data_IF_960679587933
#
_entry.id   IF_960679587933
#
_cell.length_a   1.000
_cell.length_b   1.000
_cell.length_c   1.000
_cell.angle_alpha   90.00
_cell.angle_beta   90.00
_cell.angle_gamma   90.00
#
_symmetry.space_group_name_H-M   'P 1'
#
loop_
_entity.id
_entity.type
_entity.pdbx_description
1 polymer ?
#
# COMPACT_ATOMS: atom_id res chain seq x y z
N UNK A 1 8.15 -33.28 -36.49
CA UNK A 1 7.51 -31.78 -36.49
C UNK A 1 6.55 -32.58 -35.67
N UNK A 2 6.48 -31.63 -33.78
CA UNK A 2 5.34 -31.24 -33.37
C UNK A 2 5.55 -30.29 -32.81
N UNK A 3 4.94 -29.40 -33.38
CA UNK A 3 5.27 -27.54 -33.07
C UNK A 3 3.48 -27.76 -31.63
N UNK A 4 3.52 -27.96 -30.25
CA UNK A 4 2.90 -27.41 -28.97
C UNK A 4 2.53 -25.95 -29.43
N UNK A 5 1.78 -25.68 -29.79
CA UNK A 5 0.84 -24.63 -30.31
C UNK A 5 1.11 -23.50 -28.54
N UNK A 6 1.61 -22.69 -28.43
CA UNK A 6 1.51 -21.87 -27.30
C UNK A 6 0.26 -21.36 -27.74
N UNK A 7 -0.68 -21.25 -26.46
CA UNK A 7 -1.84 -20.81 -26.23
C UNK A 7 -1.84 -19.19 -25.73
N UNK A 8 -1.69 -18.38 -26.44
CA UNK A 8 -1.72 -17.03 -26.39
C UNK A 8 -2.87 -16.18 -25.29
N UNK A 9 -2.92 -16.50 -23.95
CA UNK A 9 -3.70 -15.89 -22.64
C UNK A 9 -2.68 -15.08 -22.32
N UNK A 10 -2.89 -13.15 -22.47
CA UNK A 10 -1.99 -12.46 -21.58
C UNK A 10 -2.49 -12.80 -20.22
N UNK A 11 -1.59 -13.53 -20.07
CA UNK A 11 -1.37 -13.77 -17.88
C UNK A 11 -0.07 -12.68 -17.87
N UNK A 12 -0.75 -11.87 -17.01
CA UNK A 12 0.07 -10.45 -16.69
C UNK A 12 1.27 -11.45 -15.61
N UNK A 13 2.65 -10.94 -16.29
CA UNK A 13 3.41 -11.70 -15.20
C UNK A 13 3.10 -11.60 -13.29
N UNK A 14 2.67 -12.74 -13.22
CA UNK A 14 2.88 -12.61 -11.45
C UNK A 14 4.65 -12.44 -11.03
N UNK A 15 4.30 -11.34 -10.12
CA UNK A 15 5.70 -11.19 -9.69
C UNK A 15 6.12 -11.64 -8.74
N UNK A 16 8.00 -11.67 -8.85
CA UNK A 16 8.42 -13.02 -7.79
C UNK A 16 8.05 -13.20 -6.68
N UNK A 17 7.78 -12.23 -5.85
CA UNK A 17 7.17 -12.24 -4.40
C UNK A 17 5.52 -13.09 -4.60
N UNK A 18 4.95 -12.33 -4.92
CA UNK A 18 3.63 -13.08 -4.67
C UNK A 18 3.64 -14.18 -5.61
N UNK A 19 4.13 -15.28 -7.11
CA UNK A 19 4.38 -16.02 -7.13
C UNK A 19 4.70 -17.14 -6.16
N UNK A 20 5.94 -16.63 -5.51
CA UNK A 20 6.71 -17.29 -4.57
C UNK A 20 5.82 -17.88 -3.15
N UNK A 21 5.06 -16.86 -2.74
CA UNK A 21 3.64 -16.66 -1.76
C UNK A 21 2.77 -17.70 -2.04
N UNK A 22 2.08 -17.38 -3.60
CA UNK A 22 1.47 -18.74 -3.82
C UNK A 22 2.11 -19.95 -3.45
N UNK A 23 3.01 -20.32 -4.36
CA UNK A 23 3.68 -21.45 -4.41
C UNK A 23 4.06 -22.16 -3.14
N UNK A 24 4.37 -21.39 -1.96
CA UNK A 24 4.12 -21.95 -0.69
C UNK A 24 2.94 -22.11 0.12
N UNK A 25 2.19 -21.53 0.17
CA UNK A 25 0.74 -21.71 0.90
C UNK A 25 -0.02 -22.62 0.27
N UNK A 26 0.17 -22.69 -1.30
CA UNK A 26 -0.84 -23.17 -1.81
C UNK A 26 -0.96 -24.88 -1.98
N UNK A 27 0.46 -25.10 -2.06
CA UNK A 27 0.63 -26.40 -1.44
C UNK A 27 1.37 -26.98 -0.16
N UNK A 28 0.79 -25.72 1.02
CA UNK A 28 1.36 -26.08 2.12
C UNK A 28 0.39 -27.46 3.20
N UNK A 29 0.60 -28.35 3.67
CA UNK A 29 0.10 -28.82 4.11
C UNK A 29 -1.04 -28.58 5.34
N UNK A 30 -2.18 -29.22 5.48
CA UNK A 30 -3.28 -28.95 6.38
C UNK A 30 -2.13 -28.28 7.60
N UNK A 31 -2.50 -27.17 8.61
CA UNK A 31 -1.92 -27.07 9.89
C UNK A 31 -3.03 -26.53 11.24
N UNK A 32 -3.73 -27.41 11.31
CA UNK A 32 -5.07 -26.49 12.01
C UNK A 32 -4.49 -26.15 13.49
N UNK A 33 -3.60 -25.82 14.04
CA UNK A 33 -2.93 -25.46 14.87
C UNK A 33 -2.13 -24.20 14.33
N UNK A 34 -1.49 -24.11 13.23
CA UNK A 34 -0.65 -23.03 12.74
C UNK A 34 -1.39 -21.85 12.56
N UNK A 35 -0.53 -21.05 13.00
CA UNK A 35 -1.19 -19.08 13.49
C UNK A 35 0.10 -18.51 11.96
N UNK A 36 -0.96 -17.72 11.17
CA UNK A 36 -0.17 -16.83 10.43
C UNK A 36 -0.08 -15.78 10.88
N UNK A 37 0.31 -14.25 11.00
CA UNK A 37 0.91 -13.25 11.19
C UNK A 37 0.51 -11.69 10.43
N UNK A 38 -0.61 -10.98 10.37
CA UNK A 38 -0.59 -9.90 9.90
C UNK A 38 0.04 -9.28 10.68
N UNK A 39 1.55 -8.60 9.43
CA UNK A 39 2.52 -7.55 10.12
C UNK A 39 1.93 -6.54 10.29
N UNK A 40 0.63 -5.66 9.72
CA UNK A 40 0.39 -4.29 9.63
C UNK A 40 -0.57 -3.79 10.92
N UNK A 41 -1.47 -5.53 11.20
CA UNK A 41 -2.59 -5.44 12.64
C UNK A 41 -1.86 -6.09 13.71
N UNK A 42 -0.97 -6.92 13.76
CA UNK A 42 -1.13 -7.81 14.87
C UNK A 42 -1.53 -8.64 15.06
N UNK A 43 -2.19 -8.60 14.01
CA UNK A 43 -3.36 -10.45 14.30
C UNK A 43 -2.74 -11.47 13.90
N UNK A 44 -3.25 -12.67 14.58
CA UNK A 44 -2.68 -13.48 14.38
C UNK A 44 -4.32 -14.58 13.86
N UNK A 45 -4.45 -15.09 12.75
CA UNK A 45 -5.00 -16.16 11.86
C UNK A 45 -4.56 -17.22 11.80
N UNK A 46 -6.29 -18.11 11.29
CA UNK A 46 -5.68 -19.29 11.13
C UNK A 46 -4.60 -19.81 10.22
N UNK A 47 -3.63 -20.26 9.68
CA UNK A 47 -2.56 -20.80 8.49
C UNK A 47 -3.43 -20.97 7.44
N UNK A 48 -4.13 -21.77 7.50
CA UNK A 48 -5.46 -22.82 6.89
C UNK A 48 -5.92 -21.47 6.06
N UNK A 49 -6.23 -20.51 6.58
CA UNK A 49 -7.27 -19.59 5.69
C UNK A 49 -6.12 -18.97 4.49
N UNK A 50 -5.02 -19.04 4.28
CA UNK A 50 -3.97 -19.07 3.13
C UNK A 50 -4.81 -19.52 1.84
N UNK A 51 -4.75 -20.89 2.49
CA UNK A 51 -5.04 -21.60 1.26
C UNK A 51 -6.62 -21.81 0.49
N UNK A 52 -7.03 -20.95 1.19
CA UNK A 52 -8.55 -20.22 0.74
C UNK A 52 -8.44 -18.70 -0.63
N UNK A 53 -7.27 -18.36 -0.33
CA UNK A 53 -7.33 -17.59 -1.67
C UNK A 53 -6.75 -17.72 -2.75
N UNK A 54 -7.14 -17.49 -3.93
CA UNK A 54 -6.92 -17.80 -5.24
C UNK A 54 -5.72 -17.09 -6.01
N UNK A 55 -4.86 -16.35 -5.20
CA UNK A 55 -3.79 -15.84 -5.83
C UNK A 55 -2.69 -15.45 -4.81
N UNK A 56 -1.62 -15.27 -5.14
CA UNK A 56 -0.25 -14.61 -4.11
C UNK A 56 -0.36 -13.49 -3.67
N UNK A 57 -0.90 -12.51 -4.36
CA UNK A 57 -1.49 -11.41 -3.88
C UNK A 57 -2.66 -11.13 -3.23
N UNK A 58 -3.23 -11.73 -2.99
CA UNK A 58 -4.22 -12.21 -1.44
C UNK A 58 -3.60 -12.75 -0.48
N UNK A 59 -2.85 -13.57 -0.50
CA UNK A 59 -2.38 -14.37 0.36
C UNK A 59 -1.19 -13.36 1.37
N UNK A 60 -0.56 -12.76 0.47
CA UNK A 60 0.48 -11.53 0.94
C UNK A 60 -0.30 -10.38 1.75
N UNK A 61 -1.27 -9.96 1.14
CA UNK A 61 -2.20 -8.80 1.54
C UNK A 61 -3.16 -9.63 3.26
N UNK A 62 -3.39 -10.83 3.18
CA UNK A 62 -4.16 -11.22 4.35
C UNK A 62 -2.28 -11.34 5.53
N UNK A 63 -1.40 -11.32 5.40
CA UNK A 63 -0.19 -11.67 6.05
C UNK A 63 0.43 -10.01 6.02
N UNK A 64 0.05 -8.98 5.89
CA UNK A 64 0.00 -7.72 5.43
C UNK A 64 2.07 -7.09 5.04
N UNK A 65 2.03 -7.46 4.02
CA UNK A 65 2.95 -7.75 3.53
C UNK A 65 2.76 -7.70 1.65
N UNK A 66 1.33 -7.53 1.45
CA UNK A 66 1.31 -7.14 -0.06
C UNK A 66 2.68 -5.96 -0.61
N UNK A 67 2.61 -5.18 0.46
CA UNK A 67 3.29 -3.91 0.00
C UNK A 67 4.72 -4.17 -0.99
N UNK A 68 5.04 -5.08 -0.73
CA UNK A 68 6.48 -5.48 -0.84
C UNK A 68 6.07 -6.17 -2.29
N UNK A 69 4.97 -6.52 -3.16
CA UNK A 69 4.59 -6.92 -3.85
C UNK A 69 4.73 -6.40 -5.46
N UNK A 70 5.28 -6.50 -6.64
CA UNK A 70 5.33 -5.48 -8.10
C UNK A 70 4.77 -6.20 -8.96
N UNK A 71 4.01 -6.73 -8.67
CA UNK A 71 3.23 -7.86 -9.74
C UNK A 71 2.51 -6.63 -10.71
N UNK A 72 1.90 -5.49 -10.11
CA UNK A 72 1.43 -4.57 -11.16
C UNK A 72 2.12 -3.30 -10.51
N UNK A 73 2.32 -2.42 -11.56
CA UNK A 73 3.33 -1.15 -10.82
C UNK A 73 1.37 -0.57 -10.14
N UNK A 74 2.22 -0.64 -8.98
CA UNK A 74 1.10 -0.23 -7.87
C UNK A 74 -0.09 0.20 -8.35
N UNK A 75 -1.80 -0.02 -7.49
CA UNK A 75 -2.61 1.14 -7.29
C UNK A 75 -1.35 2.24 -6.38
N UNK A 76 -1.79 3.43 -7.30
CA UNK A 76 -0.66 4.65 -6.64
C UNK A 76 -1.05 4.90 -4.74
N UNK A 77 -2.01 4.62 -4.80
CA UNK A 77 -3.22 4.48 -3.46
C UNK A 77 -2.98 4.03 -2.25
N UNK A 78 -1.79 3.57 -2.03
CA UNK A 78 -1.59 3.15 -0.74
C UNK A 78 -1.03 4.45 0.20
N UNK A 79 -0.12 4.99 -0.39
CA UNK A 79 0.45 6.25 -0.09
C UNK A 79 -0.44 7.81 -0.21
N UNK A 80 -1.95 7.50 -0.29
CA UNK A 80 -2.92 8.75 -1.23
C UNK A 80 -3.61 9.00 0.13
N UNK A 81 -2.86 10.24 0.97
CA UNK A 81 -3.00 11.05 2.62
C UNK A 81 -3.67 12.02 2.28
N UNK A 82 -4.34 12.25 3.52
CA UNK A 82 -4.24 13.54 3.40
C UNK A 82 -4.50 14.14 5.08
N UNK A 83 -4.16 15.33 5.04
CA UNK A 83 -3.41 15.84 5.88
C UNK A 83 -4.07 17.44 6.89
N UNK A 84 -4.18 17.05 7.94
CA UNK A 84 -4.99 18.44 8.83
C UNK A 84 -3.96 19.16 9.79
N UNK A 85 -4.14 20.29 9.41
CA UNK A 85 -2.67 21.29 9.83
C UNK A 85 -3.32 21.90 10.66
N UNK A 86 -2.87 22.44 11.82
CA UNK A 86 -2.64 22.49 13.49
C UNK A 86 -1.99 23.54 13.57
N UNK A 87 -2.22 24.33 14.67
CA UNK A 87 -1.41 25.67 14.86
C UNK A 87 -0.84 24.53 16.51
N UNK A 88 -0.04 24.99 17.31
CA UNK A 88 0.51 25.05 18.55
C UNK A 88 -0.30 24.98 19.78
N UNK A 89 -1.30 25.01 19.60
CA UNK A 89 -2.49 25.48 20.74
C UNK A 89 -3.65 23.80 19.72
N UNK A 90 -3.65 23.59 18.69
CA UNK A 90 -4.67 22.26 18.64
C UNK A 90 -5.48 22.99 17.43
N UNK A 91 -5.40 24.44 17.03
CA UNK A 91 -6.93 24.86 16.50
C UNK A 91 -6.57 24.73 15.25
N UNK A 92 -7.53 24.11 14.34
CA UNK A 92 -7.14 23.80 12.47
C UNK A 92 -6.76 25.11 11.77
N UNK A 93 -5.93 25.07 11.05
CA UNK A 93 -5.27 26.15 10.11
C UNK A 93 -6.07 26.38 8.89
N UNK A 94 -7.44 26.59 8.82
CA UNK A 94 -8.16 26.96 7.96
C UNK A 94 -8.07 27.93 6.67
N UNK A 95 -8.27 27.72 5.69
CA UNK A 95 -7.54 28.87 4.68
C UNK A 95 -6.56 29.14 4.51
N UNK A 96 -5.47 28.09 4.63
CA UNK A 96 -3.64 28.87 5.06
C UNK A 96 -3.21 28.07 4.18
N UNK A 97 -2.45 28.96 3.11
CA UNK A 97 -1.57 28.32 2.23
C UNK A 97 -0.27 27.69 3.07
N UNK A 98 0.22 26.16 2.13
CA UNK A 98 0.66 25.59 2.29
C UNK A 98 1.73 24.94 1.66
N UNK A 99 2.56 24.45 1.61
CA UNK A 99 3.92 23.60 0.40
C UNK A 99 4.28 22.37 1.58
N UNK A 100 3.61 21.13 0.57
CA UNK A 100 4.58 19.37 0.80
C UNK A 100 5.50 19.21 0.00
N UNK A 101 6.92 19.20 0.70
CA UNK A 101 8.12 18.84 0.39
C UNK A 101 8.39 17.02 0.77
N UNK A 102 9.45 16.67 -0.31
CA UNK A 102 10.34 15.66 0.33
C UNK A 102 11.54 16.07 -0.44
N UNK A 103 12.25 15.98 1.01
CA UNK A 103 13.66 16.96 0.82
C UNK A 103 13.87 18.50 -0.19
N UNK A 104 14.13 18.56 -1.09
CA UNK A 104 14.23 19.78 -1.75
C UNK A 104 13.27 19.79 -2.46
N UNK A 105 12.30 18.87 -2.91
CA UNK A 105 11.21 18.74 -3.50
C UNK A 105 10.07 19.25 -3.26
N UNK A 106 9.16 20.16 -3.78
CA UNK A 106 8.22 20.47 -3.62
C UNK A 106 7.16 19.57 -4.32
N UNK A 107 6.59 18.49 -3.60
CA UNK A 107 5.22 17.76 -4.38
C UNK A 107 3.76 17.84 -4.75
N UNK A 108 3.03 19.20 -3.35
CA UNK A 108 2.06 19.61 -3.26
C UNK A 108 1.71 21.17 -2.73
N UNK A 109 1.64 22.09 -3.52
CA UNK A 109 1.43 23.58 -2.79
C UNK A 109 -0.14 23.55 -3.02
N UNK A 110 -0.91 24.36 -1.87
CA UNK A 110 -2.63 24.89 -1.99
C UNK A 110 -2.75 25.26 -0.60
N UNK A 111 -3.96 25.85 -0.70
CA UNK A 111 -4.81 26.45 0.50
C UNK A 111 -5.61 25.46 0.91
N UNK A 112 -5.87 25.07 2.41
CA UNK A 112 -6.13 24.58 3.04
C UNK A 112 -7.70 24.99 3.12
N UNK A 113 -8.39 23.50 3.54
CA UNK A 113 -10.17 23.90 3.46
C UNK A 113 -10.60 24.72 4.30
N UNK A 114 -12.02 24.50 4.80
CA UNK A 114 -12.72 25.22 5.76
C UNK A 114 -12.54 24.84 7.30
N UNK A 115 -12.16 23.28 7.69
CA UNK A 115 -11.44 22.55 8.35
C UNK A 115 -9.46 21.55 8.49
N UNK A 116 -9.32 23.19 7.67
CA UNK A 116 -7.50 22.73 7.67
C UNK A 116 -7.12 21.42 6.91
N UNK A 117 -7.53 21.21 6.30
CA UNK A 117 -7.56 19.62 5.31
C UNK A 117 -6.70 20.45 4.22
N UNK A 118 -5.21 19.37 3.95
CA UNK A 118 -4.77 20.00 2.33
C UNK A 118 -5.52 19.19 1.46
N UNK A 119 -4.89 19.35 0.02
CA UNK A 119 -4.88 18.25 -0.89
C UNK A 119 -4.91 16.79 -0.65
N UNK A 120 -5.26 15.84 -1.13
CA UNK A 120 -4.85 14.10 -1.14
C UNK A 120 -3.42 14.50 -1.77
N UNK A 121 -2.64 13.38 -1.25
CA UNK A 121 -1.36 13.54 -1.91
C UNK A 121 -0.89 11.89 -2.06
N UNK A 122 -0.40 11.67 -3.30
CA UNK A 122 -0.20 10.46 -3.55
C UNK A 122 1.35 10.38 -3.63
N UNK A 123 1.98 9.16 -3.08
CA UNK A 123 3.50 8.72 -3.51
C UNK A 123 3.68 7.14 -3.76
N UNK A 124 4.36 7.01 -4.62
CA UNK A 124 4.54 5.31 -4.86
C UNK A 124 4.72 4.78 -3.66
N UNK A 125 5.67 5.17 -3.06
CA UNK A 125 6.26 4.36 -1.86
C UNK A 125 5.77 5.34 -0.71
N UNK A 126 6.42 4.98 0.62
CA UNK A 126 6.38 5.50 2.27
C UNK A 126 7.64 7.00 2.15
N UNK A 127 7.35 8.04 2.03
CA UNK A 127 7.87 9.13 2.07
C UNK A 127 7.99 10.08 3.36
N UNK A 128 9.48 10.56 3.70
CA UNK A 128 9.31 11.61 4.83
C UNK A 128 9.01 12.94 4.12
N UNK A 129 7.51 13.72 4.70
CA UNK A 129 7.51 15.09 4.33
C UNK A 129 7.52 15.64 5.14
N UNK A 130 7.77 16.89 4.47
CA UNK A 130 7.60 18.51 5.31
C UNK A 130 6.91 19.13 4.84
N UNK A 131 6.16 19.98 5.78
CA UNK A 131 4.93 20.81 5.68
C UNK A 131 5.29 22.14 5.58
N UNK A 132 5.30 23.26 5.14
CA UNK A 132 5.93 24.44 5.42
C UNK A 132 4.46 25.23 5.01
N UNK A 133 3.88 25.84 6.29
CA UNK A 133 2.94 26.84 5.78
C UNK A 133 3.11 28.21 6.36
N UNK A 134 2.09 29.10 5.48
CA UNK A 134 2.20 30.56 5.85
C UNK A 134 2.00 30.87 7.01
N UNK A 135 2.66 31.99 7.59
CA UNK A 135 2.19 32.42 8.61
C UNK A 135 1.29 33.40 8.41
N UNK A 136 0.16 32.92 9.32
CA UNK A 136 -0.89 34.15 9.52
C UNK A 136 -0.55 35.38 9.86
#
# INVERSE_FOLDING_TARGET
MEQQKQDDAGGKEECLLCRVTYSIFSTFPPMPSAMALNIETDEFFPLDTLRSYSTGYEMADAQGYAWACNCRERASNRFDEQFTLRDATGKQLARIRYRLRIGSRVVAKGVTDSVGRTQRISTGDAKRLSIDVATS
#
